data_IF_316267261029
#
_entry.id   IF_316267261029
#
_cell.length_a   1.000
_cell.length_b   1.000
_cell.length_c   1.000
_cell.angle_alpha   90.00
_cell.angle_beta   90.00
_cell.angle_gamma   90.00
#
_symmetry.space_group_name_H-M   'P 1'
#
loop_
_entity.id
_entity.type
_entity.pdbx_description
1 polymer ?
#
# COMPACT_ATOMS: atom_id res chain seq x y z
N UNK A 1 5.24 -2.07 -33.07
CA UNK A 1 5.89 -2.77 -33.68
C UNK A 1 7.54 -1.86 -33.22
N UNK A 2 8.71 -2.93 -33.77
CA UNK A 2 10.20 -2.86 -32.74
C UNK A 2 10.12 -1.42 -33.22
N UNK A 3 9.94 -0.66 -34.56
CA UNK A 3 10.53 0.23 -35.08
C UNK A 3 9.68 1.73 -34.25
N UNK A 4 8.52 1.71 -33.67
CA UNK A 4 8.07 2.18 -33.38
C UNK A 4 8.31 2.31 -31.79
N UNK A 5 8.51 1.07 -31.22
CA UNK A 5 9.45 1.26 -29.68
C UNK A 5 10.72 2.11 -29.37
N UNK A 6 11.53 2.02 -30.36
CA UNK A 6 12.41 2.85 -30.84
C UNK A 6 11.73 4.20 -30.62
N UNK A 7 11.46 4.66 -31.32
CA UNK A 7 10.57 6.18 -31.58
C UNK A 7 10.22 6.60 -29.78
N UNK A 8 9.86 5.95 -29.33
CA UNK A 8 9.05 6.16 -28.48
C UNK A 8 9.97 5.95 -27.48
N UNK A 9 11.16 5.69 -27.50
CA UNK A 9 12.23 5.22 -26.43
C UNK A 9 12.96 6.67 -26.81
N UNK A 10 13.17 6.98 -28.13
CA UNK A 10 13.88 8.02 -28.20
C UNK A 10 13.26 9.33 -27.61
N UNK A 11 11.85 9.35 -27.71
CA UNK A 11 11.02 10.51 -27.37
C UNK A 11 11.76 10.68 -25.91
N UNK A 12 11.65 10.02 -24.72
CA UNK A 12 11.54 9.85 -23.55
C UNK A 12 13.30 10.49 -23.40
N UNK A 13 14.12 9.91 -24.04
CA UNK A 13 15.51 10.54 -24.34
C UNK A 13 15.83 12.13 -24.46
N UNK A 14 15.17 12.50 -25.39
CA UNK A 14 15.18 13.89 -26.20
C UNK A 14 14.33 14.85 -24.77
N UNK A 15 13.43 14.22 -24.08
CA UNK A 15 12.11 15.27 -22.75
C UNK A 15 13.21 15.49 -21.97
N UNK A 16 14.58 13.95 -21.66
CA UNK A 16 15.51 14.51 -21.19
C UNK A 16 16.68 15.46 -21.27
N UNK A 17 16.31 15.75 -22.43
CA UNK A 17 17.42 16.57 -23.08
C UNK A 17 18.31 16.66 -23.89
N UNK A 18 18.37 15.04 -25.04
CA UNK A 18 19.12 14.71 -25.37
C UNK A 18 18.76 15.63 -27.21
N UNK A 19 19.60 15.58 -28.29
CA UNK A 19 19.09 15.90 -29.08
C UNK A 19 18.32 14.76 -29.89
N UNK A 20 17.29 14.95 -30.97
CA UNK A 20 16.36 14.18 -32.10
C UNK A 20 18.06 12.56 -32.29
N UNK A 21 18.63 13.39 -33.25
CA UNK A 21 19.80 12.46 -33.65
C UNK A 21 20.29 11.08 -32.32
N UNK A 22 21.00 11.87 -31.37
CA UNK A 22 21.42 11.27 -30.41
C UNK A 22 20.65 10.20 -29.56
N UNK A 23 19.53 10.68 -29.63
CA UNK A 23 18.24 9.99 -29.09
C UNK A 23 17.99 8.71 -29.61
N UNK A 24 17.69 9.05 -30.66
CA UNK A 24 17.91 7.86 -31.50
C UNK A 24 18.74 6.77 -31.57
N UNK A 25 19.99 7.13 -31.14
CA UNK A 25 21.25 6.74 -31.70
C UNK A 25 21.33 5.82 -29.94
N UNK A 26 21.20 6.68 -28.94
CA UNK A 26 21.15 5.84 -27.87
C UNK A 26 19.82 5.35 -27.44
N UNK A 27 18.74 5.23 -28.08
CA UNK A 27 17.59 4.38 -28.35
C UNK A 27 17.78 2.71 -29.03
N UNK A 28 18.50 2.95 -29.88
CA UNK A 28 19.44 1.85 -30.85
C UNK A 28 20.25 1.21 -29.86
N UNK A 29 20.99 1.34 -29.39
CA UNK A 29 22.14 1.31 -28.42
C UNK A 29 22.06 0.70 -27.78
N UNK A 30 21.48 1.21 -26.44
CA UNK A 30 20.67 0.51 -25.34
C UNK A 30 19.53 -0.90 -25.22
N UNK A 31 18.70 -0.31 -27.03
CA UNK A 31 17.53 -1.04 -26.89
C UNK A 31 18.61 -2.85 -27.34
N UNK A 32 19.66 -2.69 -27.76
CA UNK A 32 20.46 -3.45 -28.72
C UNK A 32 21.05 -4.43 -27.60
N UNK A 33 21.32 -3.62 -26.74
CA UNK A 33 22.52 -4.13 -25.85
C UNK A 33 21.26 -5.08 -24.83
N UNK A 34 20.18 -4.15 -24.10
CA UNK A 34 18.69 -4.50 -23.69
C UNK A 34 17.75 -4.50 -23.68
N UNK A 35 17.13 -5.10 -24.61
CA UNK A 35 15.36 -4.40 -25.02
C UNK A 35 14.73 -4.51 -23.63
N UNK A 36 14.59 -5.03 -23.59
CA UNK A 36 13.26 -5.11 -21.94
C UNK A 36 13.95 -4.67 -20.92
N UNK A 37 15.15 -4.88 -20.29
CA UNK A 37 15.30 -4.07 -19.44
C UNK A 37 15.35 -2.59 -19.56
N UNK A 38 15.96 -2.10 -21.05
CA UNK A 38 16.16 -0.48 -21.33
C UNK A 38 14.28 0.10 -21.34
N UNK A 39 13.78 -0.93 -21.98
CA UNK A 39 12.05 -0.55 -21.65
C UNK A 39 11.29 -0.58 -20.42
N UNK A 40 11.91 -1.49 -19.56
CA UNK A 40 11.35 -1.23 -18.18
C UNK A 40 12.19 -0.52 -17.16
N UNK A 41 13.20 0.13 -17.52
CA UNK A 41 14.16 1.15 -16.74
C UNK A 41 13.23 2.60 -17.04
N UNK A 42 13.56 2.70 -18.84
CA UNK A 42 13.05 3.81 -19.11
C UNK A 42 11.96 4.38 -19.07
N UNK A 43 10.44 3.33 -19.65
CA UNK A 43 9.30 3.97 -20.08
C UNK A 43 8.83 3.60 -18.83
N UNK A 44 8.83 2.54 -18.02
CA UNK A 44 8.12 2.25 -17.00
C UNK A 44 8.77 2.46 -15.48
N UNK A 45 9.85 2.92 -15.60
CA UNK A 45 11.04 3.36 -14.16
C UNK A 45 11.13 2.36 -13.66
N UNK A 46 11.29 1.00 -13.85
CA UNK A 46 11.36 -0.65 -13.23
C UNK A 46 13.09 -0.60 -13.35
N UNK A 47 13.23 -0.11 -12.28
CA UNK A 47 14.97 -0.86 -11.99
C UNK A 47 15.08 -1.91 -11.22
N UNK A 48 16.62 -2.54 -10.82
CA UNK A 48 16.43 -3.60 -9.85
C UNK A 48 16.25 -3.20 -8.74
N UNK A 49 16.46 -2.03 -7.98
CA UNK A 49 15.95 -1.31 -6.96
C UNK A 49 14.60 -1.38 -6.99
N UNK A 50 13.22 -1.43 -7.70
CA UNK A 50 12.21 -1.22 -7.99
C UNK A 50 11.38 -2.89 -8.42
N UNK A 51 12.36 -3.32 -8.98
CA UNK A 51 11.66 -4.82 -8.78
C UNK A 51 11.11 -5.26 -7.37
N UNK A 52 9.56 -5.55 -8.09
CA UNK A 52 8.62 -6.34 -7.03
C UNK A 52 9.53 -7.78 -6.64
N UNK A 53 9.12 -7.79 -5.11
CA UNK A 53 9.12 -8.90 -4.37
C UNK A 53 7.95 -9.62 -4.03
N UNK A 54 6.73 -9.85 -4.98
CA UNK A 54 5.67 -10.41 -5.11
C UNK A 54 5.81 -11.33 -3.37
N UNK A 55 6.26 -12.45 -3.27
CA UNK A 55 6.47 -13.50 -2.64
C UNK A 55 6.33 -12.59 -1.11
N UNK A 56 7.45 -11.83 -1.17
CA UNK A 56 7.66 -11.32 0.48
C UNK A 56 6.91 -10.25 0.29
N UNK A 57 6.42 -9.56 -0.67
CA UNK A 57 5.34 -8.85 -0.06
C UNK A 57 3.95 -9.07 0.61
N UNK A 58 3.90 -10.67 -0.05
CA UNK A 58 2.43 -11.14 0.02
C UNK A 58 2.68 -11.84 1.79
N UNK A 59 3.52 -12.42 2.09
CA UNK A 59 4.16 -12.76 3.43
C UNK A 59 4.32 -11.55 4.43
N UNK A 60 4.79 -10.49 4.21
CA UNK A 60 4.85 -9.40 4.89
C UNK A 60 3.43 -9.10 5.09
N UNK A 61 2.27 -8.69 4.19
CA UNK A 61 0.98 -8.39 4.34
C UNK A 61 0.34 -9.46 5.20
N UNK A 62 0.41 -10.95 4.83
CA UNK A 62 0.06 -11.58 5.54
C UNK A 62 0.27 -12.04 7.39
N UNK A 63 1.16 -11.71 7.44
CA UNK A 63 2.25 -11.98 8.68
C UNK A 63 1.31 -10.16 9.83
N UNK A 64 1.31 -9.38 8.70
CA UNK A 64 0.96 -8.05 9.32
C UNK A 64 -0.37 -8.17 9.44
N UNK A 65 -1.15 -8.41 8.73
CA UNK A 65 -3.00 -8.80 8.79
C UNK A 65 -2.89 -10.07 10.03
N UNK A 66 -2.48 -10.52 10.26
CA UNK A 66 -2.66 -11.96 11.22
C UNK A 66 -2.19 -11.29 12.88
N UNK A 67 -1.20 -10.54 13.02
CA UNK A 67 -0.82 -9.80 13.94
C UNK A 67 -1.33 -8.42 14.49
N UNK A 68 -2.28 -8.40 13.35
CA UNK A 68 -3.07 -7.14 13.30
C UNK A 68 -4.49 -7.23 14.02
N UNK A 69 -5.01 -8.60 13.41
CA UNK A 69 -5.77 -8.94 13.93
C UNK A 69 -6.33 -9.58 15.43
N UNK A 70 -4.98 -10.00 16.00
CA UNK A 70 -5.03 -10.76 16.82
C UNK A 70 -5.41 -10.30 18.07
N UNK A 71 -5.22 -8.91 18.16
CA UNK A 71 -5.16 -8.05 19.33
C UNK A 71 -6.90 -8.35 19.51
N UNK A 72 -8.16 -7.71 18.73
CA UNK A 72 -9.31 -7.86 18.54
C UNK A 72 -9.61 -8.88 18.79
N UNK A 73 -9.46 -10.41 18.71
CA UNK A 73 -9.50 -11.88 18.61
C UNK A 73 -9.44 -11.87 20.91
N UNK A 74 -7.94 -11.71 21.01
CA UNK A 74 -8.02 -11.24 22.34
C UNK A 74 -8.78 -11.17 23.25
N UNK A 75 -9.04 -9.70 22.87
CA UNK A 75 -10.09 -8.94 23.49
C UNK A 75 -11.40 -9.13 23.48
N UNK A 76 -12.25 -9.84 22.30
CA UNK A 76 -13.17 -10.53 22.66
C UNK A 76 -13.18 -12.12 23.44
N UNK A 77 -12.18 -12.88 23.47
CA UNK A 77 -12.42 -13.52 24.09
C UNK A 77 -12.05 -13.47 25.94
N UNK A 78 -11.32 -12.48 26.37
CA UNK A 78 -11.12 -12.17 27.54
C UNK A 78 -12.34 -11.63 28.35
N UNK A 79 -13.07 -10.52 27.44
CA UNK A 79 -14.33 -9.66 27.61
C UNK A 79 -15.21 -10.11 28.63
N UNK A 80 -15.96 -9.94 29.59
CA UNK A 80 -17.46 -10.25 29.64
C UNK A 80 -18.33 -9.51 28.60
N UNK A 81 -19.54 -10.55 28.59
CA UNK A 81 -20.51 -10.60 27.10
C UNK A 81 -20.88 -8.91 27.38
N UNK A 82 -21.00 -8.49 28.33
CA UNK A 82 -21.99 -7.37 28.88
C UNK A 82 -21.20 -6.16 27.90
N UNK A 83 -20.22 -6.16 28.10
CA UNK A 83 -19.24 -5.20 28.11
C UNK A 83 -18.27 -5.12 26.72
N UNK A 84 -18.41 -6.32 26.14
CA UNK A 84 -17.70 -7.18 24.84
C UNK A 84 -17.64 -5.83 24.19
N UNK A 85 -18.66 -5.01 23.22
CA UNK A 85 -18.36 -4.05 22.16
C UNK A 85 -17.96 -2.67 22.97
N UNK A 86 -17.80 -2.74 23.92
CA UNK A 86 -17.42 -1.27 24.37
C UNK A 86 -15.97 -1.57 24.72
N UNK A 87 -15.32 -2.59 24.99
CA UNK A 87 -14.06 -2.97 25.36
C UNK A 87 -13.44 -3.15 24.15
N UNK A 88 -14.11 -3.71 23.13
CA UNK A 88 -13.21 -4.42 22.12
C UNK A 88 -13.20 -2.68 21.25
N UNK A 89 -13.93 -1.92 21.61
CA UNK A 89 -13.79 -0.46 21.02
C UNK A 89 -12.75 0.25 21.19
N UNK A 90 -12.68 0.71 22.56
CA UNK A 90 -11.61 1.10 23.39
C UNK A 90 -9.87 0.64 23.06
N UNK A 91 -10.18 -0.58 22.85
CA UNK A 91 -9.01 -1.44 22.71
C UNK A 91 -8.66 -1.57 20.92
N UNK A 92 -9.19 -1.62 20.54
CA UNK A 92 -9.11 -1.45 18.70
C UNK A 92 -8.97 0.00 18.76
N UNK A 93 -9.07 1.18 19.18
CA UNK A 93 -8.86 2.46 18.85
C UNK A 93 -7.79 2.96 19.31
N UNK A 94 -7.27 2.29 20.65
CA UNK A 94 -6.16 2.64 21.42
C UNK A 94 -4.89 1.89 20.37
N UNK A 95 -5.16 0.67 19.45
CA UNK A 95 -4.54 0.19 18.86
C UNK A 95 -4.70 0.53 17.68
N UNK A 96 -5.15 0.99 16.99
CA UNK A 96 -4.94 2.06 15.73
C UNK A 96 -4.02 3.07 15.75
N UNK A 97 -4.36 3.58 16.80
CA UNK A 97 -3.50 5.02 17.01
C UNK A 97 -2.30 4.84 17.54
N UNK A 98 -2.09 3.21 17.97
CA UNK A 98 -0.42 3.05 17.90
C UNK A 98 0.37 2.71 16.08
N UNK A 99 -0.88 2.37 15.67
CA UNK A 99 -0.10 1.48 14.43
C UNK A 99 0.04 2.96 13.49
N UNK A 100 -1.16 4.23 13.35
CA UNK A 100 -1.03 5.06 13.00
C UNK A 100 0.06 5.66 13.44
N UNK A 101 0.60 5.76 14.53
CA UNK A 101 2.18 6.57 14.78
C UNK A 101 2.86 5.42 13.98
N UNK A 102 2.82 4.31 14.06
CA UNK A 102 4.20 3.52 13.18
C UNK A 102 3.97 3.60 12.06
N UNK A 103 3.16 3.63 11.33
CA UNK A 103 2.74 3.90 9.83
C UNK A 103 3.16 5.18 9.60
N UNK A 104 3.08 6.19 9.87
CA UNK A 104 2.88 7.67 9.59
C UNK A 104 5.12 7.59 9.80
N UNK A 105 5.27 6.63 10.58
CA UNK A 105 7.03 7.52 11.03
C UNK A 105 7.86 6.21 10.03
N UNK A 106 7.35 4.99 9.34
CA UNK A 106 7.23 4.05 8.45
C UNK A 106 7.59 5.28 6.96
N UNK A 107 6.74 5.49 6.89
CA UNK A 107 5.94 6.43 5.80
C UNK A 107 6.42 8.07 5.51
N UNK A 108 6.87 8.48 6.10
CA UNK A 108 7.59 9.53 6.49
C UNK A 108 6.53 10.69 5.92
N UNK A 109 5.21 10.25 7.02
CA UNK A 109 4.11 11.42 6.62
C UNK A 109 4.10 12.05 8.37
N UNK A 110 3.22 12.64 8.20
CA UNK A 110 2.73 13.54 9.47
C UNK A 110 1.94 12.75 10.58
N UNK A 111 2.25 12.80 11.58
CA UNK A 111 1.82 11.73 12.70
C UNK A 111 0.35 12.11 12.96
N UNK A 112 0.13 13.09 13.30
CA UNK A 112 -1.53 13.36 13.26
C UNK A 112 -2.84 13.24 12.50
N UNK A 113 -1.75 13.06 11.34
CA UNK A 113 -2.83 12.84 9.77
C UNK A 113 -3.19 11.52 9.90
N UNK A 114 -2.46 10.71 10.27
CA UNK A 114 -2.20 9.35 9.82
C UNK A 114 -3.17 9.00 10.94
N UNK A 115 -2.90 9.46 12.32
CA UNK A 115 -3.75 8.53 13.66
C UNK A 115 -5.19 9.23 13.01
N UNK A 116 -5.68 10.61 13.08
CA UNK A 116 -7.33 10.49 12.21
C UNK A 116 -7.62 9.94 11.09
N UNK A 117 -6.49 9.53 10.26
CA UNK A 117 -7.06 9.21 8.84
C UNK A 117 -7.72 7.63 9.18
N UNK A 118 -6.91 6.51 9.96
CA UNK A 118 -6.81 5.27 9.97
C UNK A 118 -7.77 5.41 11.35
N UNK A 119 -7.93 5.85 12.51
CA UNK A 119 -8.88 5.69 13.42
C UNK A 119 -10.10 6.43 12.75
N UNK A 120 -10.80 7.78 12.20
CA UNK A 120 -11.44 7.70 11.78
C UNK A 120 -12.66 7.00 10.67
N UNK A 121 -11.51 6.46 9.75
CA UNK A 121 -12.36 5.68 8.34
C UNK A 121 -12.21 4.54 8.77
N UNK A 122 -10.82 3.83 9.52
CA UNK A 122 -10.62 2.59 9.48
C UNK A 122 -11.26 1.72 11.29
N UNK A 123 -11.16 2.77 11.71
CA UNK A 123 -11.84 2.33 13.19
C UNK A 123 -13.54 2.83 12.98
N UNK A 124 -13.91 4.17 13.91
CA UNK A 124 -14.91 4.32 14.37
C UNK A 124 -15.88 4.24 13.18
N UNK A 125 -15.90 4.70 11.78
CA UNK A 125 -16.31 4.87 10.92
C UNK A 125 -16.87 3.33 10.42
N UNK A 126 -15.77 2.36 9.98
CA UNK A 126 -16.48 1.04 9.73
C UNK A 126 -16.85 -0.05 10.86
N UNK A 127 -15.92 0.57 12.19
CA UNK A 127 -17.13 -0.17 13.45
C UNK A 127 -18.32 0.32 13.64
N UNK A 128 -18.83 1.46 13.03
CA UNK A 128 -19.83 1.92 13.35
C UNK A 128 -21.07 1.76 12.44
N UNK A 129 -20.61 1.82 10.91
CA UNK A 129 -21.56 0.44 9.96
C UNK A 129 -21.56 -0.68 10.32
N UNK A 130 -20.31 -1.68 10.56
CA UNK A 130 -20.84 -2.84 10.81
C UNK A 130 -21.64 -3.06 12.21
N UNK A 131 -22.25 -2.23 12.96
CA UNK A 131 -23.15 -2.25 14.52
C UNK A 131 -24.23 -2.18 13.81
N UNK A 132 -24.34 -1.24 13.05
CA UNK A 132 -25.51 -0.90 12.11
C UNK A 132 -26.09 -1.63 11.22
N UNK A 133 -25.21 -2.50 10.82
CA UNK A 133 -26.32 -3.48 9.81
C UNK A 133 -26.31 -5.11 11.19
N UNK A 134 -25.34 -5.10 12.06
CA UNK A 134 -25.82 -6.33 12.75
C UNK A 134 -27.18 -5.93 13.33
N UNK A 135 -27.55 -4.50 13.64
CA UNK A 135 -28.63 -4.34 14.39
C UNK A 135 -30.10 -4.47 13.35
N UNK A 136 -29.57 -4.11 11.95
CA UNK A 136 -30.72 -4.61 10.95
C UNK A 136 -31.23 -5.30 10.51
N UNK A 137 -29.80 -6.37 10.96
CA UNK A 137 -30.19 -8.18 10.40
C UNK A 137 -31.00 -8.63 11.68
N UNK A 138 -31.37 -8.38 13.14
CA UNK A 138 -31.62 -8.70 14.12
C UNK A 138 -30.58 -9.03 14.74
N UNK A 139 -29.15 -9.21 14.11
CA UNK A 139 -28.21 -10.05 15.26
C UNK A 139 -27.48 -9.39 16.58
N UNK A 140 -28.57 -9.42 17.54
CA UNK A 140 -28.75 -9.19 18.65
C UNK A 140 -28.31 -10.43 19.51
N UNK A 141 -27.24 -10.56 20.30
CA UNK A 141 -26.92 -11.64 20.80
C UNK A 141 -27.51 -11.86 22.49
#
# INVERSE_FOLDING_TARGET
MPEQELVELAKIYEERGLNPATAIEVAKQLTAHDALGTHARDELGISEQTEAKPLQAALSSGIAFTVGGFLPVVVAYMSPLDLMEYVQYVFAIVFLILLGVVAARAGGSSVLKAIFRVTLWGGTLAMGITALIGNLFEVNL
#
